data_IF_107145809441
#
_entry.id   IF_107145809441
#
_cell.length_a   1.000
_cell.length_b   1.000
_cell.length_c   1.000
_cell.angle_alpha   90.00
_cell.angle_beta   90.00
_cell.angle_gamma   90.00
#
_symmetry.space_group_name_H-M   'P 1'
#
loop_
_entity.id
_entity.type
_entity.pdbx_description
1 polymer ?
#
# COMPACT_ATOMS: atom_id res chain seq x y z
N UNK A 1 -43.27 21.90 -60.68
CA UNK A 1 -42.45 21.19 -60.13
C UNK A 1 -42.93 21.21 -58.38
N UNK A 2 -43.50 19.97 -57.75
CA UNK A 2 -44.25 20.03 -56.56
C UNK A 2 -42.82 19.68 -55.54
N UNK A 3 -42.47 20.50 -54.54
CA UNK A 3 -41.42 20.09 -54.40
C UNK A 3 -41.68 19.62 -52.57
N UNK A 4 -41.50 18.09 -52.44
CA UNK A 4 -42.05 17.24 -51.49
C UNK A 4 -40.94 17.72 -49.93
N UNK A 5 -41.50 18.42 -49.11
CA UNK A 5 -40.56 18.78 -47.72
C UNK A 5 -40.64 17.52 -47.05
N UNK A 6 -39.63 17.19 -47.19
CA UNK A 6 -39.58 15.88 -45.70
C UNK A 6 -39.26 15.93 -44.48
N UNK A 7 -40.37 15.67 -43.91
CA UNK A 7 -40.77 15.94 -42.37
C UNK A 7 -40.43 15.54 -41.97
N UNK A 8 -39.04 16.30 -41.31
CA UNK A 8 -37.92 15.37 -39.87
C UNK A 8 -38.77 15.16 -38.96
N UNK A 9 -38.51 14.44 -38.50
CA UNK A 9 -39.04 13.75 -36.95
C UNK A 9 -38.24 14.12 -35.78
N UNK A 10 -39.01 14.83 -35.03
CA UNK A 10 -38.31 15.76 -33.66
C UNK A 10 -38.42 14.68 -33.08
N UNK A 11 -37.18 14.85 -31.62
CA UNK A 11 -37.39 13.97 -30.66
C UNK A 11 -38.76 14.65 -29.03
N UNK A 12 -39.63 13.90 -28.81
CA UNK A 12 -40.14 14.02 -28.04
C UNK A 12 -39.77 14.76 -26.11
N UNK A 13 -40.04 15.32 -25.71
CA UNK A 13 -39.69 15.35 -24.07
C UNK A 13 -39.28 14.60 -23.40
N UNK A 14 -40.33 13.62 -23.44
CA UNK A 14 -40.64 12.16 -22.90
C UNK A 14 -39.12 11.04 -22.95
N UNK A 15 -39.40 10.97 -24.58
CA UNK A 15 -38.22 10.11 -24.80
C UNK A 15 -36.75 10.73 -24.30
N UNK A 16 -36.49 12.04 -24.31
CA UNK A 16 -35.43 12.61 -23.69
C UNK A 16 -35.37 12.21 -22.04
N UNK A 17 -36.34 12.20 -21.59
CA UNK A 17 -36.84 12.30 -20.05
C UNK A 17 -36.62 10.35 -19.61
N UNK A 18 -37.06 10.01 -20.66
CA UNK A 18 -36.62 8.21 -20.34
C UNK A 18 -34.75 8.02 -20.42
N UNK A 19 -34.48 8.33 -21.60
CA UNK A 19 -32.60 8.16 -21.56
C UNK A 19 -32.36 8.77 -20.51
N UNK A 20 -31.97 9.95 -20.07
CA UNK A 20 -31.14 10.99 -18.46
C UNK A 20 -31.81 9.81 -17.34
N UNK A 21 -33.11 9.10 -17.32
CA UNK A 21 -33.40 8.45 -15.99
C UNK A 21 -32.65 6.69 -15.74
N UNK A 22 -32.15 6.72 -17.35
CA UNK A 22 -31.46 5.35 -17.89
C UNK A 22 -30.25 5.56 -17.43
N UNK A 23 -29.66 6.22 -17.53
CA UNK A 23 -28.33 7.04 -17.42
C UNK A 23 -28.08 7.11 -16.52
N UNK A 24 -29.17 7.52 -15.58
CA UNK A 24 -28.67 8.11 -13.92
C UNK A 24 -28.84 6.72 -13.00
N UNK A 25 -29.44 5.82 -13.59
CA UNK A 25 -29.22 4.53 -12.95
C UNK A 25 -27.87 3.94 -13.10
N UNK A 26 -28.08 3.71 -14.53
CA UNK A 26 -26.46 3.11 -14.46
C UNK A 26 -25.33 3.87 -14.35
N UNK A 27 -24.77 4.99 -13.85
CA UNK A 27 -23.74 5.87 -13.81
C UNK A 27 -23.74 5.48 -12.24
N UNK A 28 -24.54 5.51 -11.14
CA UNK A 28 -25.01 5.26 -9.74
C UNK A 28 -24.07 3.85 -9.85
N UNK A 29 -24.32 2.94 -10.21
CA UNK A 29 -23.60 1.42 -10.35
C UNK A 29 -21.54 1.88 -10.63
N UNK A 30 -22.08 2.25 -11.50
CA UNK A 30 -20.42 2.85 -11.96
C UNK A 30 -19.76 2.85 -11.16
N UNK A 31 -19.96 4.01 -10.48
CA UNK A 31 -19.32 5.00 -9.66
C UNK A 31 -18.88 4.15 -8.88
N UNK A 32 -19.69 3.27 -7.67
CA UNK A 32 -19.10 2.46 -6.82
C UNK A 32 -18.27 1.50 -7.38
N UNK A 33 -18.94 0.57 -8.28
CA UNK A 33 -18.03 -0.25 -8.79
C UNK A 33 -16.29 0.38 -8.88
N UNK A 34 -15.94 1.44 -9.10
CA UNK A 34 -15.09 2.64 -9.76
C UNK A 34 -14.11 2.64 -8.85
N UNK A 35 -14.78 3.26 -7.50
CA UNK A 35 -14.10 3.42 -6.03
C UNK A 35 -13.53 2.21 -5.48
N UNK A 36 -14.17 1.20 -5.74
CA UNK A 36 -13.32 -0.28 -5.20
C UNK A 36 -12.16 -0.55 -5.94
N UNK A 37 -12.18 -0.32 -7.75
CA UNK A 37 -11.14 -0.91 -8.59
C UNK A 37 -9.92 0.32 -8.10
N UNK A 38 -10.33 1.50 -7.90
CA UNK A 38 -9.13 2.81 -7.17
C UNK A 38 -8.55 2.28 -5.99
N UNK A 39 -9.41 1.72 -5.17
CA UNK A 39 -8.74 1.21 -3.74
C UNK A 39 -7.72 -0.03 -4.08
N UNK A 40 -7.83 -1.14 -4.85
CA UNK A 40 -7.36 -2.07 -5.28
C UNK A 40 -6.23 -1.84 -5.92
N UNK A 41 -6.21 -0.80 -7.20
CA UNK A 41 -4.64 -0.57 -8.07
C UNK A 41 -4.18 0.29 -7.04
N UNK A 42 -4.41 0.88 -6.01
CA UNK A 42 -3.67 2.17 -5.18
C UNK A 42 -2.95 0.81 -4.28
N UNK A 43 -3.76 -0.31 -4.12
CA UNK A 43 -2.87 -1.44 -3.13
C UNK A 43 -1.92 -1.87 -3.58
N UNK A 44 -2.21 -2.63 -5.23
CA UNK A 44 -1.09 -3.23 -5.69
C UNK A 44 -0.08 -2.51 -6.22
N UNK A 45 -0.07 -1.11 -6.14
CA UNK A 45 1.23 -0.32 -6.10
C UNK A 45 1.37 -0.37 -4.98
N UNK A 46 1.25 -0.33 -3.86
CA UNK A 46 1.54 -0.55 -2.71
C UNK A 46 2.67 -1.73 -2.25
N UNK A 47 2.25 -3.13 -2.84
CA UNK A 47 2.58 -4.26 -2.54
C UNK A 47 4.17 -4.39 -3.45
N UNK A 48 3.99 -3.57 -4.87
CA UNK A 48 4.91 -3.44 -6.27
C UNK A 48 5.92 -2.31 -5.38
N UNK A 49 5.80 -1.45 -4.68
CA UNK A 49 6.59 -0.68 -4.43
C UNK A 49 7.44 -0.82 -3.35
N UNK A 50 7.05 -2.05 -2.20
CA UNK A 50 7.24 -3.11 -0.97
C UNK A 50 8.43 -3.37 -1.92
N UNK A 51 8.39 -4.43 -2.48
CA UNK A 51 8.84 -5.78 -2.92
C UNK A 51 10.28 -4.39 -4.25
N UNK A 52 10.04 -3.50 -4.56
CA UNK A 52 11.26 -3.21 -5.09
C UNK A 52 12.44 -2.45 -4.48
N UNK A 53 11.46 -1.69 -2.63
CA UNK A 53 12.58 -1.40 -1.97
C UNK A 53 13.42 -2.43 -0.98
N UNK A 54 12.39 -4.09 -0.63
CA UNK A 54 13.11 -5.12 -0.66
C UNK A 54 14.60 -5.26 -1.12
N UNK A 55 14.30 -5.53 -2.72
CA UNK A 55 14.88 -5.83 -3.75
C UNK A 55 16.49 -4.35 -3.14
N UNK A 56 16.23 -3.98 -3.35
CA UNK A 56 17.27 -2.35 -2.73
C UNK A 56 18.03 -2.47 -1.48
N UNK A 57 17.02 -2.74 0.06
CA UNK A 57 17.91 -3.64 0.42
C UNK A 57 18.81 -4.31 0.63
N UNK A 58 18.71 -5.20 -0.06
CA UNK A 58 19.46 -6.94 -0.22
C UNK A 58 20.54 -6.07 -1.55
N UNK A 59 20.24 -5.19 -1.78
CA UNK A 59 21.64 -4.54 -2.85
C UNK A 59 22.34 -3.66 -1.77
N UNK A 60 21.73 -2.60 -1.16
CA UNK A 60 22.56 -1.99 -0.15
C UNK A 60 23.54 -3.28 1.29
N UNK A 61 22.41 -4.27 1.53
CA UNK A 61 23.23 -4.86 2.56
C UNK A 61 24.53 -5.60 1.90
N UNK A 62 24.68 -5.99 0.44
CA UNK A 62 25.65 -6.49 0.00
C UNK A 62 26.51 -6.07 -0.08
N UNK A 63 26.14 -4.07 -0.30
CA UNK A 63 27.07 -3.24 -0.50
C UNK A 63 28.14 -2.39 0.67
N UNK A 64 27.03 -2.80 2.06
CA UNK A 64 26.84 -1.96 2.73
C UNK A 64 28.06 -2.78 4.27
N UNK A 65 28.96 -3.72 3.69
CA UNK A 65 29.21 -4.70 4.85
C UNK A 65 28.18 -5.45 5.83
N UNK A 66 27.09 -6.05 5.17
CA UNK A 66 25.55 -6.57 5.50
C UNK A 66 25.30 -6.10 6.73
N UNK A 67 24.88 -4.70 6.49
CA UNK A 67 24.30 -4.01 6.83
C UNK A 67 22.70 -3.16 6.50
N UNK A 68 22.27 -3.23 7.11
CA UNK A 68 20.62 -2.51 6.67
C UNK A 68 20.77 -1.46 6.78
N UNK A 69 20.07 0.18 5.92
CA UNK A 69 20.60 1.63 6.40
C UNK A 69 19.33 1.51 7.35
N UNK A 70 19.67 2.29 8.11
CA UNK A 70 19.43 3.22 9.15
C UNK A 70 18.32 4.04 9.18
N UNK A 71 18.28 4.56 7.62
CA UNK A 71 16.90 5.50 6.98
C UNK A 71 16.70 4.94 5.58
N UNK A 72 15.55 5.06 4.79
CA UNK A 72 15.85 4.27 3.69
C UNK A 72 16.19 5.56 2.40
N UNK A 73 16.82 6.84 2.67
CA UNK A 73 17.38 8.08 2.21
C UNK A 73 18.69 7.32 2.20
N UNK A 74 19.19 6.04 2.56
CA UNK A 74 20.47 6.18 2.51
C UNK A 74 20.21 4.91 1.03
N UNK A 75 19.18 4.73 0.55
CA UNK A 75 18.96 3.78 -1.07
C UNK A 75 19.63 4.43 -1.53
N UNK A 76 18.97 5.88 -1.68
CA UNK A 76 18.75 6.75 -2.66
C UNK A 76 20.25 7.34 -2.60
N UNK A 77 20.93 7.78 -1.76
CA UNK A 77 22.59 8.16 -2.05
C UNK A 77 23.22 6.75 -1.97
N UNK A 78 22.59 5.57 -2.00
CA UNK A 78 23.80 4.73 -2.06
C UNK A 78 23.72 3.96 -3.60
N UNK A 79 22.57 4.40 -4.38
CA UNK A 79 22.10 4.88 -5.65
C UNK A 79 21.54 3.31 -5.87
N UNK A 80 21.12 2.42 -4.87
CA UNK A 80 20.11 1.43 -5.06
C UNK A 80 18.75 1.59 -5.87
N UNK A 81 18.26 2.46 -5.90
CA UNK A 81 16.99 3.63 -5.98
C UNK A 81 17.07 4.76 -6.38
N UNK A 82 16.16 5.18 -7.31
CA UNK A 82 16.65 6.79 -8.27
C UNK A 82 15.76 7.85 -6.97
N UNK A 83 14.94 7.33 -6.64
CA UNK A 83 13.42 7.76 -5.38
C UNK A 83 13.08 7.07 -4.90
N UNK A 84 12.63 7.45 -3.41
CA UNK A 84 11.96 6.08 -2.66
C UNK A 84 10.87 6.47 -2.63
N UNK A 85 9.86 5.39 -3.31
CA UNK A 85 8.60 5.69 -3.40
C UNK A 85 7.53 6.12 -2.50
N UNK A 86 6.64 6.79 -2.79
CA UNK A 86 5.66 7.45 -1.86
C UNK A 86 4.36 6.96 -2.34
N UNK A 87 3.22 6.84 -1.09
CA UNK A 87 1.90 6.51 -1.19
C UNK A 87 0.97 7.17 -2.13
N UNK A 88 0.27 6.28 -2.87
CA UNK A 88 -0.50 6.52 -4.31
C UNK A 88 -1.55 7.53 -3.70
N UNK A 89 -2.27 7.55 -2.72
CA UNK A 89 -3.34 8.32 -2.01
C UNK A 89 -2.74 9.38 -1.79
N UNK A 90 -1.81 9.94 -1.41
CA UNK A 90 -1.29 10.80 -1.27
C UNK A 90 -0.45 11.62 -1.28
N UNK A 91 0.80 10.69 -2.60
CA UNK A 91 1.91 11.16 -2.89
C UNK A 91 2.86 12.20 -1.70
N UNK A 92 3.10 11.10 -0.53
CA UNK A 92 3.59 12.50 0.38
C UNK A 92 4.29 11.34 1.62
N UNK A 93 3.37 10.22 1.76
CA UNK A 93 4.01 9.58 2.70
C UNK A 93 4.65 8.59 2.55
N UNK A 94 5.89 8.56 2.90
CA UNK A 94 6.95 7.37 2.61
C UNK A 94 6.28 6.13 3.14
N UNK A 95 7.03 4.90 2.78
CA UNK A 95 6.60 3.76 3.75
C UNK A 95 7.22 3.31 4.88
N UNK A 96 6.88 2.86 5.40
CA UNK A 96 7.23 2.55 7.01
C UNK A 96 8.22 1.46 7.37
N UNK A 97 9.52 1.98 7.40
CA UNK A 97 10.79 1.22 7.39
C UNK A 97 11.10 0.86 9.46
N UNK A 98 11.55 -0.14 9.61
CA UNK A 98 12.17 0.12 10.66
C UNK A 98 13.57 -1.09 10.56
N UNK A 99 14.50 -0.94 11.48
CA UNK A 99 16.02 -1.40 10.79
C UNK A 99 16.28 -2.42 12.38
N UNK A 100 16.48 -3.22 12.85
CA UNK A 100 17.86 -3.84 14.16
C UNK A 100 19.15 -3.86 13.51
N UNK A 101 19.68 -2.91 14.57
CA UNK A 101 21.13 -3.00 15.05
C UNK A 101 21.89 -4.14 15.40
N UNK A 102 20.68 -5.12 16.65
CA UNK A 102 21.09 -5.29 18.26
C UNK A 102 21.46 -6.94 17.63
N UNK A 103 23.52 -7.18 17.80
CA UNK A 103 23.39 -8.36 17.93
C UNK A 103 22.03 -9.25 19.12
N UNK A 104 21.48 -10.28 18.30
CA UNK A 104 20.87 -11.14 19.39
C UNK A 104 22.24 -12.05 20.17
N UNK A 105 21.32 -12.84 21.23
CA UNK A 105 22.16 -13.38 22.27
C UNK A 105 22.66 -14.65 21.87
N UNK A 106 22.51 -14.67 20.50
CA UNK A 106 23.45 -15.88 19.68
C UNK A 106 24.27 -15.63 18.75
N UNK A 107 24.60 -14.09 18.03
CA UNK A 107 25.39 -13.44 17.43
C UNK A 107 25.34 -13.08 16.25
N UNK A 108 23.65 -13.57 16.10
CA UNK A 108 23.54 -12.56 14.59
C UNK A 108 22.22 -12.23 14.48
N UNK A 109 21.50 -11.05 13.89
CA UNK A 109 20.62 -10.75 12.92
C UNK A 109 20.65 -9.32 13.17
N UNK A 110 20.86 -8.78 11.52
CA UNK A 110 20.70 -7.17 10.61
C UNK A 110 19.05 -7.54 10.26
N UNK A 111 18.15 -7.38 10.99
CA UNK A 111 17.29 -7.23 10.09
C UNK A 111 16.27 -5.92 9.75
N UNK A 112 15.11 -6.27 8.33
CA UNK A 112 14.64 -4.88 8.76
C UNK A 112 13.47 -5.30 8.37
N UNK A 113 12.27 -4.77 8.95
CA UNK A 113 10.50 -4.97 8.62
C UNK A 113 10.62 -3.37 7.92
N UNK A 114 9.86 -3.83 6.94
CA UNK A 114 8.99 -2.17 5.94
C UNK A 114 7.46 -3.05 5.39
N UNK A 115 6.45 -1.83 5.81
CA UNK A 115 5.23 -2.37 5.77
C UNK A 115 4.37 -1.06 5.26
N UNK A 116 3.27 -0.86 4.65
CA UNK A 116 2.23 -0.24 4.27
C UNK A 116 0.65 -0.41 4.35
N UNK A 117 0.11 0.28 4.85
CA UNK A 117 -1.13 0.20 5.74
C UNK A 117 -2.11 0.12 4.09
N UNK A 118 -2.86 -0.99 4.09
CA UNK A 118 -4.15 -1.15 3.22
C UNK A 118 -5.11 -0.65 3.13
N UNK A 119 -5.60 -0.04 1.43
CA UNK A 119 -6.88 0.61 2.31
C UNK A 119 -8.25 -0.46 1.94
N UNK A 120 -8.28 -1.67 1.26
CA UNK A 120 -9.11 -2.03 0.48
C UNK A 120 -9.16 -4.05 1.01
N UNK A 121 -8.25 -4.29 1.84
CA UNK A 121 -8.39 -5.79 2.89
C UNK A 121 -8.46 -5.30 4.52
N UNK A 122 -9.03 -6.11 4.64
CA UNK A 122 -9.10 -6.10 6.35
C UNK A 122 -8.66 -7.71 6.73
N UNK A 123 -7.79 -7.93 7.60
CA UNK A 123 -8.04 -9.13 8.18
C UNK A 123 -6.94 -10.32 7.34
N UNK A 124 -6.64 -11.46 8.00
CA UNK A 124 -5.69 -12.24 6.99
C UNK A 124 -6.21 -12.98 5.88
N UNK A 125 -6.53 -12.08 4.98
CA UNK A 125 -7.00 -12.64 3.89
C UNK A 125 -6.53 -11.85 2.19
N UNK A 126 -5.61 -13.09 1.45
CA UNK A 126 -5.71 -12.43 -0.22
C UNK A 126 -4.58 -12.01 0.24
N UNK A 127 -3.73 -10.39 0.23
CA UNK A 127 -2.29 -10.10 0.25
C UNK A 127 -1.67 -10.12 1.64
N UNK A 128 -2.97 -10.07 2.11
CA UNK A 128 -2.00 -10.27 3.91
C UNK A 128 -1.97 -11.37 4.60
N UNK A 129 -2.38 -13.12 3.46
CA UNK A 129 -2.06 -14.20 4.04
C UNK A 129 -1.10 -14.62 3.68
N UNK A 130 0.39 -13.74 3.48
CA UNK A 130 1.50 -14.01 3.23
C UNK A 130 2.47 -12.73 3.97
N UNK A 131 2.30 -11.81 4.09
CA UNK A 131 3.06 -10.98 4.90
C UNK A 131 3.47 -11.84 6.29
N UNK A 132 4.26 -11.39 7.02
CA UNK A 132 5.37 -12.03 8.26
C UNK A 132 4.82 -11.33 9.20
N UNK A 133 3.85 -11.59 10.00
CA UNK A 133 4.40 -10.70 11.28
C UNK A 133 4.80 -11.29 12.08
N UNK A 134 5.46 -10.44 12.82
CA UNK A 134 6.63 -10.20 13.98
C UNK A 134 5.93 -10.42 14.99
N UNK A 135 6.63 -11.26 15.82
CA UNK A 135 5.43 -11.43 17.36
C UNK A 135 6.64 -10.58 18.52
N UNK A 136 5.99 -10.20 19.41
CA UNK A 136 6.74 -9.56 20.48
C UNK A 136 7.21 -9.87 21.45
N UNK A 137 7.42 -11.15 21.39
CA UNK A 137 8.66 -11.76 21.93
C UNK A 137 10.03 -11.60 21.38
N UNK A 138 9.69 -11.50 19.86
CA UNK A 138 11.18 -11.81 19.11
C UNK A 138 11.16 -10.45 18.91
N UNK A 139 10.56 -9.60 18.54
CA UNK A 139 11.09 -7.96 18.40
C UNK A 139 11.70 -7.65 19.56
N UNK A 140 11.28 -7.58 20.89
CA UNK A 140 11.61 -6.90 22.09
C UNK A 140 12.99 -7.46 22.30
N UNK A 141 13.23 -9.23 22.28
CA UNK A 141 14.82 -9.27 22.33
C UNK A 141 15.20 -8.55 20.95
N UNK A 142 15.05 -8.32 19.96
CA UNK A 142 15.92 -7.90 18.74
C UNK A 142 16.06 -6.70 18.92
N UNK A 143 15.79 -5.55 19.22
CA UNK A 143 16.26 -4.12 19.63
C UNK A 143 15.42 -3.14 18.58
N UNK A 144 14.78 -3.58 17.98
CA UNK A 144 14.35 -2.76 16.67
C UNK A 144 13.84 -1.52 17.01
N UNK A 145 14.15 -0.99 16.05
CA UNK A 145 13.95 1.08 16.42
C UNK A 145 12.41 1.34 16.14
N UNK A 146 11.86 0.32 15.86
CA UNK A 146 10.56 0.33 15.53
C UNK A 146 9.63 -0.92 15.27
N UNK A 147 8.39 -1.12 15.69
CA UNK A 147 7.56 -2.45 15.65
C UNK A 147 6.47 -2.29 14.73
N UNK A 148 6.06 -3.15 14.21
CA UNK A 148 5.01 -3.52 13.24
C UNK A 148 3.92 -4.67 13.82
N UNK A 149 4.52 -4.85 14.85
CA UNK A 149 3.30 -5.74 15.74
C UNK A 149 2.15 -5.02 16.26
N UNK A 150 0.93 -5.26 16.43
CA UNK A 150 -0.58 -4.59 17.24
C UNK A 150 -0.11 -4.31 18.57
N UNK A 151 1.10 -4.26 18.68
CA UNK A 151 1.15 -3.34 20.47
C UNK A 151 2.62 -2.97 20.60
N UNK A 152 2.58 -1.45 20.38
CA UNK A 152 3.68 -0.78 20.17
C UNK A 152 4.51 0.14 20.93
N UNK A 153 5.63 1.05 20.60
CA UNK A 153 6.05 1.58 21.38
C UNK A 153 6.04 2.92 20.56
N UNK A 154 5.25 4.09 20.41
CA UNK A 154 5.47 5.52 20.11
C UNK A 154 6.10 5.67 19.06
N UNK A 155 5.22 5.40 17.31
CA UNK A 155 5.67 6.52 16.39
C UNK A 155 4.17 6.43 15.93
N UNK A 156 3.61 7.75 15.08
CA UNK A 156 2.60 8.02 14.20
C UNK A 156 2.78 7.28 12.60
N UNK A 157 3.56 6.40 12.57
CA UNK A 157 3.94 5.25 11.14
C UNK A 157 2.61 4.47 11.38
N UNK A 158 2.34 4.87 10.05
CA UNK A 158 1.01 3.77 10.06
C UNK A 158 0.83 2.83 10.17
N UNK A 159 1.76 1.60 10.48
CA UNK A 159 1.61 0.38 10.97
C UNK A 159 2.07 -0.02 12.27
N UNK A 160 2.76 1.06 12.92
CA UNK A 160 2.58 1.07 14.41
C UNK A 160 2.16 1.18 15.71
N UNK A 161 0.39 1.17 15.28
CA UNK A 161 -0.79 1.41 16.11
C UNK A 161 -0.64 -0.25 16.57
N UNK A 162 -1.16 0.04 18.04
CA UNK A 162 -1.66 -0.89 18.46
C UNK A 162 -3.06 -1.57 17.88
N UNK A 163 -3.00 -2.64 17.23
CA UNK A 163 -4.45 -3.21 16.67
C UNK A 163 -4.84 -4.74 17.61
N UNK A 164 -5.36 -4.66 18.70
CA UNK A 164 -5.42 -6.13 19.49
C UNK A 164 -6.56 -6.73 18.59
N UNK A 165 -6.93 -6.08 17.12
CA UNK A 165 -8.09 -6.50 16.40
C UNK A 165 -7.25 -7.91 15.26
N UNK A 166 -8.21 -8.75 15.32
CA UNK A 166 -8.03 -9.83 14.27
C UNK A 166 -8.42 -9.23 12.33
N UNK A 167 -7.57 -8.31 12.80
CA UNK A 167 -8.10 -7.11 11.42
C UNK A 167 -6.34 -6.61 10.86
N UNK A 168 -5.65 -7.36 10.61
CA UNK A 168 -4.71 -6.83 9.97
C UNK A 168 -5.15 -6.44 9.06
N UNK A 169 -4.20 -4.97 8.85
CA UNK A 169 -4.68 -4.09 7.08
C UNK A 169 -3.27 -3.57 7.21
N UNK A 170 -1.98 -4.24 7.55
CA UNK A 170 -0.52 -3.84 7.18
C UNK A 170 -0.02 -5.07 6.46
N UNK A 171 0.17 -4.74 5.01
CA UNK A 171 1.10 -5.87 4.03
C UNK A 171 2.38 -5.23 4.45
N UNK A 172 2.84 -5.74 5.50
CA UNK A 172 4.93 -5.72 6.06
C UNK A 172 5.85 -6.73 5.46
N UNK A 173 6.84 -7.09 5.65
CA UNK A 173 7.80 -7.90 5.05
C UNK A 173 9.49 -7.82 5.43
N UNK A 174 9.79 -8.98 6.25
CA UNK A 174 10.97 -9.04 6.66
C UNK A 174 12.25 -9.51 6.40
N UNK A 175 13.39 -9.44 7.04
CA UNK A 175 14.35 -10.85 6.29
C UNK A 175 14.99 -10.60 8.15
#
# INVERSE_FOLDING_TARGET
MLKYFKKNKGFTLIELLVVIAIISVLASIVLVSLNTARIKGRDARRVADIKSLQVALEMYYDSNSNMYPTALSALVTGGQIPAIPLDPKDNSTAYSYAYTTATHALGLQKGYHLGARMEGVSGASGVLAGDVDLDIATAVAANWTGEFEGNGIGSSNACATADNSTADDCYDVTN
#
